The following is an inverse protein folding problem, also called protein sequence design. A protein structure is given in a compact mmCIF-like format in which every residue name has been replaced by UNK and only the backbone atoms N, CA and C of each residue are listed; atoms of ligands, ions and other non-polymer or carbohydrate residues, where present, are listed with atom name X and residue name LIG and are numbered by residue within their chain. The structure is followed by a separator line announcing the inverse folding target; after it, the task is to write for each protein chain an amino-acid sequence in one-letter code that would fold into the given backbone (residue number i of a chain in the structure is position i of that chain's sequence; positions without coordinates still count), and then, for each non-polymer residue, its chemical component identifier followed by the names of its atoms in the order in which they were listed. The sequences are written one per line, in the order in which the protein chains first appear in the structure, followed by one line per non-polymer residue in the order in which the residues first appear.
data_IF_330283928256
#
_entry.id   IF_330283928256
#
_cell.length_a   1.000
_cell.length_b   1.000
_cell.length_c   1.000
_cell.angle_alpha   90.00
_cell.angle_beta   90.00
_cell.angle_gamma   90.00
#
_symmetry.space_group_name_H-M   'P 1'
#
loop_
_entity.id
_entity.type
_entity.pdbx_description
1 polymer ?
#
# COMPACT_ATOMS: atom_id res chain seq x y z
N UNK A 1 21.56 2.50 -17.24
CA UNK A 1 21.96 1.86 -15.71
C UNK A 1 22.62 1.20 -15.90
N UNK A 2 23.99 0.57 -14.25
CA UNK A 2 24.63 -0.18 -14.82
C UNK A 2 23.98 -1.63 -14.39
N UNK A 3 24.34 -3.07 -15.22
CA UNK A 3 23.41 -3.93 -14.59
C UNK A 3 23.74 -4.44 -13.12
N UNK A 4 24.56 -4.42 -12.33
CA UNK A 4 24.53 -4.39 -10.50
C UNK A 4 23.50 -3.69 -10.26
N UNK A 5 22.93 -2.65 -10.28
CA UNK A 5 22.09 -2.09 -9.80
C UNK A 5 20.54 -2.60 -10.01
N UNK A 6 20.38 -3.53 -11.16
CA UNK A 6 19.51 -4.06 -11.03
C UNK A 6 19.34 -5.32 -10.41
N UNK A 7 20.27 -6.02 -10.30
CA UNK A 7 20.65 -7.34 -9.73
C UNK A 7 20.39 -6.80 -7.69
N UNK A 8 20.59 -5.86 -7.30
CA UNK A 8 20.03 -4.91 -6.05
C UNK A 8 18.97 -4.82 -5.37
N UNK A 9 17.45 -4.38 -6.70
CA UNK A 9 16.45 -4.29 -6.49
C UNK A 9 15.85 -5.28 -6.32
N UNK A 10 16.14 -7.14 -6.96
CA UNK A 10 15.96 -8.15 -6.87
C UNK A 10 15.80 -8.78 -5.54
N UNK A 11 16.29 -8.28 -4.28
CA UNK A 11 15.92 -8.51 -3.60
C UNK A 11 14.81 -8.01 -2.47
N UNK A 12 14.07 -6.82 -3.43
CA UNK A 12 12.75 -6.62 -2.77
C UNK A 12 11.66 -7.36 -3.04
N UNK A 13 11.63 -8.26 -4.01
CA UNK A 13 10.39 -9.25 -4.92
C UNK A 13 9.67 -9.93 -3.68
N UNK A 14 10.27 -10.64 -2.69
CA UNK A 14 9.45 -10.91 -2.29
C UNK A 14 8.53 -10.18 -0.86
N UNK A 15 8.70 -8.67 -0.85
CA UNK A 15 7.99 -7.75 -0.18
C UNK A 15 6.71 -7.44 -1.37
N UNK A 16 7.28 -7.57 -1.99
CA UNK A 16 6.03 -6.93 -3.29
C UNK A 16 4.92 -7.99 -3.49
N UNK A 17 5.90 -9.27 -3.96
CA UNK A 17 4.56 -10.16 -3.43
C UNK A 17 3.79 -10.63 -2.38
N UNK A 18 4.22 -10.49 -1.27
CA UNK A 18 4.01 -10.58 0.02
C UNK A 18 2.45 -9.48 -0.04
N UNK A 19 2.91 -8.27 -0.69
CA UNK A 19 1.92 -7.27 -0.63
C UNK A 19 1.16 -7.27 -1.31
N UNK A 20 1.09 -7.67 -2.47
CA UNK A 20 0.41 -8.20 -3.83
C UNK A 20 -0.79 -9.21 -3.10
N UNK A 21 -0.40 -10.29 -2.58
CA UNK A 21 -1.13 -11.25 -2.04
C UNK A 21 -1.67 -10.72 -0.35
N UNK A 22 -1.37 -9.97 0.33
CA UNK A 22 -2.10 -9.22 1.37
C UNK A 22 -3.08 -8.41 0.88
N UNK A 23 -2.72 -7.64 -0.50
CA UNK A 23 -3.91 -6.86 -0.56
C UNK A 23 -5.15 -7.34 -1.52
N UNK A 24 -4.78 -8.61 -1.97
CA UNK A 24 -5.71 -9.15 -3.04
C UNK A 24 -6.67 -9.76 -1.65
N UNK A 25 -5.90 -10.45 -0.86
CA UNK A 25 -6.92 -11.55 0.36
C UNK A 25 -7.40 -10.42 0.65
N UNK A 26 -6.90 -9.30 1.45
CA UNK A 26 -8.03 -8.23 2.34
C UNK A 26 -8.47 -7.18 1.53
N UNK A 27 -8.45 -7.17 1.12
CA UNK A 27 -9.34 -6.33 -0.05
C UNK A 27 -10.40 -6.98 -0.91
N UNK A 28 -10.27 -8.32 -1.50
CA UNK A 28 -11.34 -9.30 -1.65
C UNK A 28 -12.17 -9.67 -0.45
N UNK A 29 -11.62 -9.82 1.13
CA UNK A 29 -12.23 -10.18 2.24
C UNK A 29 -13.20 -8.60 2.55
N UNK A 30 -12.53 -7.69 2.81
CA UNK A 30 -13.49 -6.70 2.74
C UNK A 30 -14.52 -6.16 1.74
N UNK A 31 -14.49 -6.74 0.30
CA UNK A 31 -15.56 -6.28 -0.51
C UNK A 31 -16.55 -7.52 -0.54
N UNK A 32 -16.46 -8.45 0.00
CA UNK A 32 -17.18 -9.91 0.70
C UNK A 32 -17.94 -10.06 0.99
N UNK A 33 -17.01 -9.64 2.78
CA UNK A 33 -17.70 -9.70 4.14
C UNK A 33 -17.41 -8.07 4.65
N UNK A 34 -17.97 -7.21 4.13
CA UNK A 34 -18.06 -5.78 4.43
C UNK A 34 -18.29 -5.35 6.23
N UNK A 35 -19.03 -6.17 6.60
CA UNK A 35 -19.72 -6.21 7.75
C UNK A 35 -18.62 -6.72 8.95
N UNK A 36 -17.76 -7.85 8.45
CA UNK A 36 -17.02 -8.67 9.29
C UNK A 36 -15.76 -8.18 10.22
N UNK A 37 -15.22 -7.15 9.06
CA UNK A 37 -14.06 -6.61 10.80
C UNK A 37 -15.03 -5.83 11.69
N UNK A 38 -16.08 -4.69 11.46
CA UNK A 38 -17.04 -4.27 12.49
C UNK A 38 -17.61 -5.08 13.49
N UNK A 39 -18.26 -6.38 13.09
CA UNK A 39 -18.47 -7.41 14.39
C UNK A 39 -17.46 -7.51 15.22
N UNK A 40 -16.05 -7.71 14.47
CA UNK A 40 -15.31 -8.96 15.40
C UNK A 40 -14.66 -7.68 16.58
N UNK A 41 -14.61 -6.17 15.95
CA UNK A 41 -14.22 -5.20 16.68
C UNK A 41 -15.22 -4.50 17.62
N UNK A 42 -16.46 -5.21 17.74
CA UNK A 42 -17.50 -4.74 18.57
C UNK A 42 -18.03 -3.03 18.21
N UNK A 43 -17.57 -2.93 16.52
CA UNK A 43 -17.75 -1.82 16.27
C UNK A 43 -19.77 -1.40 15.70
N UNK A 44 -20.01 -0.41 15.57
CA UNK A 44 -21.12 -0.17 14.58
C UNK A 44 -20.33 0.11 13.02
N UNK A 45 -21.08 -0.81 12.14
CA UNK A 45 -20.35 -0.57 10.79
C UNK A 45 -21.26 0.45 10.03
N UNK A 46 -20.18 0.90 9.24
CA UNK A 46 -20.44 2.38 8.54
C UNK A 46 -21.19 2.03 7.82
N UNK A 47 -22.25 3.01 7.46
CA UNK A 47 -23.89 3.27 6.91
C UNK A 47 -23.81 4.44 5.76
N UNK A 48 -23.43 4.08 4.15
CA UNK A 48 -23.73 2.83 3.79
C UNK A 48 -22.37 2.28 3.95
N UNK A 49 -23.10 0.84 3.96
CA UNK A 49 -21.59 -0.35 3.98
C UNK A 49 -20.73 -0.25 2.04
N UNK A 50 -21.44 0.40 1.47
CA UNK A 50 -20.78 -0.15 0.50
C UNK A 50 -19.59 1.04 0.25
N UNK A 51 -19.53 1.71 1.43
CA UNK A 51 -18.58 3.13 1.11
C UNK A 51 -17.17 2.42 2.05
N UNK A 52 -17.69 1.15 2.81
CA UNK A 52 -16.46 0.37 2.92
C UNK A 52 -16.14 -0.69 2.43
N UNK A 53 -16.89 -1.22 1.34
CA UNK A 53 -16.81 -1.82 0.13
C UNK A 53 -16.07 -1.25 -0.79
N UNK A 54 -15.66 -0.10 -1.12
CA UNK A 54 -15.05 1.05 -2.30
C UNK A 54 -13.50 0.75 -1.24
N UNK A 55 -13.85 1.04 -0.16
CA UNK A 55 -12.36 1.33 0.20
C UNK A 55 -11.94 -0.55 -0.03
N UNK A 56 -12.43 -1.33 0.05
CA UNK A 56 -12.11 -2.79 -0.46
C UNK A 56 -10.99 -2.91 -1.49
N UNK A 57 -12.07 -2.29 -2.49
CA UNK A 57 -11.89 -2.15 -4.05
C UNK A 57 -10.24 -1.64 -4.34
N UNK A 58 -10.43 0.08 -3.38
CA UNK A 58 -8.65 0.69 -3.97
C UNK A 58 -8.33 -0.14 -3.13
N UNK A 59 -7.88 -0.95 -2.03
CA UNK A 59 -7.00 -2.19 -1.73
C UNK A 59 -6.67 -2.81 -2.96
N UNK A 60 -7.93 -3.38 -2.93
CA UNK A 60 -7.61 -4.80 -4.25
C UNK A 60 -6.85 -4.32 -5.43
N UNK A 61 -7.14 -3.36 -5.66
CA UNK A 61 -6.55 -2.46 -6.79
C UNK A 61 -5.05 -2.32 -6.85
N UNK A 62 -4.48 -2.37 -5.87
CA UNK A 62 -3.22 -2.47 -5.09
C UNK A 62 -2.08 -3.67 -5.04
N UNK A 63 -2.93 -4.70 -5.40
CA UNK A 63 -2.41 -5.81 -5.75
C UNK A 63 -1.65 -6.50 -6.98
N UNK A 64 -2.21 -6.22 -7.67
CA UNK A 64 -1.33 -6.36 -9.59
C UNK A 64 -0.80 -5.17 -9.71
N UNK A 65 -0.63 -4.24 -9.06
CA UNK A 65 0.65 -3.01 -9.02
C UNK A 65 1.69 -3.59 -8.33
N UNK A 66 1.78 -4.10 -6.92
CA UNK A 66 2.61 -4.66 -6.49
C UNK A 66 2.98 -5.97 -7.12
N UNK A 67 2.03 -7.37 -7.53
CA UNK A 67 2.69 -7.86 -8.21
C UNK A 67 3.57 -7.71 -9.78
N UNK A 68 3.29 -6.77 -10.53
CA UNK A 68 3.79 -6.18 -11.45
C UNK A 68 5.56 -5.54 -10.89
N UNK A 69 5.66 -5.10 -10.16
CA UNK A 69 6.45 -4.96 -8.95
C UNK A 69 7.63 -5.70 -8.97
N UNK A 70 7.17 -7.19 -8.19
CA UNK A 70 7.55 -8.23 -8.13
C UNK A 70 7.93 -9.01 -9.42
N UNK A 71 7.39 -8.79 -10.81
CA UNK A 71 7.87 -8.91 -11.85
C UNK A 71 8.80 -8.37 -12.48
N UNK A 72 9.08 -7.35 -12.17
CA UNK A 72 10.33 -6.65 -12.67
C UNK A 72 10.24 -5.10 -11.62
N UNK A 73 11.14 -5.61 -10.64
CA UNK A 73 11.42 -4.72 -9.65
C UNK A 73 12.37 -3.18 -10.40
N UNK A 74 13.09 -3.16 -11.43
CA UNK A 74 13.90 -2.37 -11.48
C UNK A 74 12.60 -1.53 -12.58
N UNK A 75 11.36 -1.75 -12.83
CA UNK A 75 10.05 -0.72 -13.45
C UNK A 75 9.07 -0.49 -12.63
N UNK A 76 9.04 -0.74 -11.48
CA UNK A 76 8.52 -1.02 -10.29
C UNK A 76 8.30 0.36 -9.60
N UNK A 77 9.12 1.47 -9.77
CA UNK A 77 9.15 3.00 -8.88
C UNK A 77 8.13 3.92 -9.03
N UNK A 78 7.50 3.85 -9.94
CA UNK A 78 5.86 4.60 -9.76
C UNK A 78 4.51 3.70 -9.02
N UNK A 79 4.61 2.17 -9.31
CA UNK A 79 4.19 1.52 -8.38
C UNK A 79 3.83 1.61 -7.24
N UNK A 80 5.30 1.38 -6.89
CA UNK A 80 6.00 1.42 -4.95
C UNK A 80 5.66 2.96 -4.64
N UNK A 81 5.55 3.72 -5.24
CA UNK A 81 5.77 4.89 -4.74
C UNK A 81 4.25 5.73 -4.98
N UNK A 82 3.46 5.20 -5.68
CA UNK A 82 2.18 5.13 -5.92
C UNK A 82 1.49 4.58 -4.81
N UNK A 83 1.62 3.68 -4.69
CA UNK A 83 1.59 2.54 -2.85
C UNK A 83 1.99 3.17 -2.27
N UNK A 84 3.05 3.46 -1.91
CA UNK A 84 3.63 4.27 -0.59
C UNK A 84 2.89 5.33 -0.02
N UNK A 85 2.76 6.50 -1.07
CA UNK A 85 1.92 7.30 -1.17
C UNK A 85 0.09 6.73 -0.46
N UNK A 86 0.13 6.23 -0.73
CA UNK A 86 -2.15 5.79 -0.26
C UNK A 86 -1.16 4.86 0.98
N UNK A 87 -0.33 4.37 1.36
CA UNK A 87 -0.27 3.88 2.82
C UNK A 87 0.06 4.54 3.68
N UNK A 88 0.96 5.86 3.53
CA UNK A 88 1.07 6.96 4.20
C UNK A 88 -0.02 7.88 4.60
N UNK A 89 -0.83 7.76 3.60
CA UNK A 89 -2.56 8.74 3.67
C UNK A 89 -3.41 8.23 4.89
N UNK A 90 -3.41 6.88 4.18
CA UNK A 90 -4.26 6.06 5.31
C UNK A 90 -4.11 6.42 6.69
N UNK A 91 -2.90 6.27 7.47
CA UNK A 91 -2.89 6.64 8.76
C UNK A 91 -2.66 7.92 9.05
N UNK A 92 -2.65 8.92 8.59
CA UNK A 92 -2.44 10.23 8.48
C UNK A 92 -4.13 10.78 8.55
N UNK A 93 -4.80 9.96 7.77
CA UNK A 93 -6.43 10.45 7.81
C UNK A 93 -6.65 9.81 9.16
N UNK A 94 -6.40 8.55 9.44
CA UNK A 94 -6.52 7.10 10.80
C UNK A 94 -6.89 8.49 11.99
N UNK A 95 -5.58 8.88 11.88
CA UNK A 95 -4.80 9.49 13.21
C UNK A 95 -5.80 10.85 13.43
N UNK A 96 -6.24 11.62 12.55
CA UNK A 96 -6.77 12.42 12.22
C UNK A 96 -8.49 12.00 12.84
N UNK A 97 -9.00 11.30 12.31
CA UNK A 97 -10.44 10.71 12.85
C UNK A 97 -10.23 10.40 13.97
N UNK A 98 -9.23 9.89 14.32
CA UNK A 98 -9.13 8.79 16.11
C UNK A 98 -9.22 10.13 17.10
N UNK A 99 -8.26 10.97 16.57
CA UNK A 99 -7.87 12.32 17.30
C UNK A 99 -9.45 13.27 17.97
N UNK A 100 -10.57 13.04 16.68
CA UNK A 100 -11.28 13.70 16.81
C UNK A 100 -13.01 12.82 16.82
N UNK A 101 -12.87 11.59 17.85
CA UNK A 101 -13.52 10.51 17.85
C UNK A 101 -14.72 10.40 16.72
N UNK A 102 -14.05 10.06 15.60
CA UNK A 102 -15.03 9.91 14.77
C UNK A 102 -14.34 8.32 14.36
N UNK A 103 -13.44 8.22 14.52
CA UNK A 103 -12.97 6.20 14.42
C UNK A 103 -12.79 5.89 15.68
N UNK A 104 -12.76 4.75 16.03
CA UNK A 104 -12.47 4.24 17.24
C UNK A 104 -10.59 4.28 17.39
N UNK A 105 -10.13 3.53 17.95
CA UNK A 105 -8.50 3.60 18.25
C UNK A 105 -8.42 1.92 18.12
N UNK A 106 -8.98 1.14 18.13
CA UNK A 106 -8.98 -0.15 18.04
C UNK A 106 -8.88 -0.70 16.63
N UNK A 107 -9.67 0.41 15.44
CA UNK A 107 -9.32 0.61 14.18
C UNK A 107 -8.08 0.66 13.97
N UNK A 108 -6.96 0.82 14.44
CA UNK A 108 -5.67 1.12 14.39
C UNK A 108 -4.99 -0.42 14.16
N UNK A 109 -5.59 -1.37 14.96
CA UNK A 109 -5.10 -3.16 14.01
C UNK A 109 -4.93 -2.97 12.81
N UNK A 110 -5.58 -2.22 12.18
CA UNK A 110 -5.98 -2.46 11.02
C UNK A 110 -5.09 -2.03 10.22
N UNK A 111 -4.64 -0.50 10.41
CA UNK A 111 -3.72 0.45 10.18
C UNK A 111 -2.07 -0.25 10.15
N UNK A 112 -1.90 -1.14 11.26
CA UNK A 112 -0.87 -2.10 11.24
C UNK A 112 -0.59 -2.65 10.11
N UNK A 113 -1.31 -3.18 9.88
CA UNK A 113 -1.27 -4.76 8.68
C UNK A 113 -1.51 -4.43 7.39
N UNK A 114 -2.11 -2.97 7.10
CA UNK A 114 -2.35 -2.41 6.04
C UNK A 114 -1.28 -1.49 5.51
N UNK A 115 -0.80 -0.78 6.09
CA UNK A 115 -0.07 0.49 5.84
C UNK A 115 1.38 0.10 6.70
N UNK A 116 1.63 0.26 7.97
CA UNK A 116 3.15 0.32 8.42
C UNK A 116 4.19 -0.32 8.19
N UNK A 117 3.90 -2.00 8.59
CA UNK A 117 4.75 -2.89 7.78
C UNK A 117 5.31 -3.20 6.61
N UNK A 118 4.37 -2.36 5.23
CA UNK A 118 4.92 -2.02 4.23
C UNK A 118 5.94 -0.60 3.84
N UNK A 119 5.76 0.24 4.74
CA UNK A 119 6.52 1.76 4.75
C UNK A 119 7.74 1.30 4.40
N UNK A 120 8.71 0.34 5.42
CA UNK A 120 10.31 0.47 5.82
C UNK A 120 10.19 -0.34 4.21
N UNK A 121 10.05 -1.44 3.41
CA UNK A 121 10.81 -2.11 2.77
C UNK A 121 10.10 -1.48 1.37
N UNK A 122 9.14 -0.61 1.40
CA UNK A 122 9.05 0.26 -0.27
C UNK A 122 9.78 1.56 -0.10
N UNK A 123 9.93 2.35 1.52
CA UNK A 123 10.65 3.49 1.38
C UNK A 123 12.23 3.08 0.82
N UNK A 124 12.90 1.79 0.98
CA UNK A 124 14.28 1.05 1.01
C UNK A 124 14.27 0.89 -0.41
N UNK A 125 13.19 0.40 -1.52
CA UNK A 125 13.40 0.17 -2.30
C UNK A 125 13.82 1.70 -3.19
N UNK A 126 12.28 2.52 -2.74
CA UNK A 126 12.35 3.93 -3.64
C UNK A 126 14.23 4.54 -3.49
N UNK A 127 14.83 4.08 -2.39
CA UNK A 127 16.09 4.79 -1.88
C UNK A 127 16.80 4.53 -2.98
N UNK A 128 16.78 2.80 -3.16
CA UNK A 128 18.05 1.99 -4.06
C UNK A 128 17.32 2.65 -5.11
N UNK A 129 16.38 2.89 -6.12
CA UNK A 129 15.85 2.28 -7.35
C UNK A 129 16.03 3.93 -7.60
N UNK A 130 15.96 5.22 -6.45
CA UNK A 130 15.88 6.30 -7.17
C UNK A 130 17.25 7.36 -6.45
N UNK A 131 18.16 6.66 -6.45
CA UNK A 131 19.46 7.32 -5.20
C UNK A 131 19.54 8.41 -5.61
N UNK A 132 19.07 9.45 -6.54
CA UNK A 132 19.60 10.79 -6.94
C UNK A 132 18.06 11.96 -7.32
N UNK A 133 18.60 12.83 -7.32
CA UNK A 133 17.56 13.85 -7.97
C UNK A 133 16.88 13.67 -9.14
N UNK A 134 18.28 13.07 -10.17
CA UNK A 134 17.78 12.93 -11.55
C UNK A 134 17.03 11.90 -11.79
N UNK A 135 16.98 10.72 -11.08
CA UNK A 135 15.92 9.79 -11.04
C UNK A 135 14.61 10.25 -10.68
N UNK A 136 14.55 10.91 -9.70
CA UNK A 136 13.68 11.44 -9.51
C UNK A 136 12.89 11.67 -10.08
N UNK A 137 13.50 13.17 -11.25
CA UNK A 137 13.13 14.30 -11.61
C UNK A 137 12.09 13.42 -13.32
N UNK A 138 13.45 12.14 -13.70
CA UNK A 138 13.05 11.20 -15.02
C UNK A 138 11.44 10.53 -14.48
N UNK A 139 11.01 10.17 -13.33
CA UNK A 139 10.59 9.47 -12.94
C UNK A 139 9.16 10.19 -12.60
N UNK A 140 9.07 11.75 -12.41
CA UNK A 140 7.84 12.43 -12.03
C UNK A 140 7.79 12.87 -12.77
N UNK A 141 8.44 14.11 -13.79
CA UNK A 141 8.63 15.03 -14.92
C UNK A 141 8.81 14.42 -16.36
N UNK A 142 9.27 13.68 -16.36
CA UNK A 142 9.82 12.93 -17.69
C UNK A 142 8.81 11.89 -18.00
N UNK A 143 8.30 10.86 -16.81
CA UNK A 143 7.70 9.82 -16.93
C UNK A 143 8.10 8.91 -17.75
N UNK A 144 9.62 8.80 -17.10
CA UNK A 144 10.04 7.29 -18.18
C UNK A 144 10.40 5.96 -17.19
N UNK A 145 10.50 5.64 -17.31
CA UNK A 145 10.31 3.64 -16.38
C UNK A 145 11.15 2.80 -16.82
#
# INVERSE_FOLDING_TARGET
MKPKAHSQLRKYRPWFYAAALYNLLWGSWTVLFPGQLFAWLGLPAPQPLAFWQVVGMFVLVYAPAYYWAGRRPERGQALILIGLLGKLLGPAGFLWSARHGQLPWAFGWTILTNDLIWWLPFALYLRAALPDRAAWRRLVIEGEY
#
